data_IF_662257127615
#
_entry.id   IF_662257127615
#
_cell.length_a   1.000
_cell.length_b   1.000
_cell.length_c   1.000
_cell.angle_alpha   90.00
_cell.angle_beta   90.00
_cell.angle_gamma   90.00
#
_symmetry.space_group_name_H-M   'P 1'
#
loop_
_entity.id
_entity.type
_entity.pdbx_description
1 polymer ?
#
# COMPACT_ATOMS: atom_id res chain seq x y z
N UNK A 1 9.43 9.63 16.49
CA UNK A 1 10.20 10.02 15.54
C UNK A 1 10.55 9.35 14.78
N UNK A 2 9.29 9.23 13.59
CA UNK A 2 9.17 7.74 12.35
C UNK A 2 10.56 8.36 11.91
N UNK A 3 11.51 7.26 11.17
CA UNK A 3 12.84 7.28 10.43
C UNK A 3 12.28 7.21 8.82
N UNK A 4 12.61 8.12 8.12
CA UNK A 4 12.60 7.69 6.50
C UNK A 4 12.40 7.00 5.89
N UNK A 5 12.91 6.12 5.17
CA UNK A 5 13.41 5.04 4.50
C UNK A 5 13.89 5.23 3.09
N UNK A 6 15.27 5.85 2.44
CA UNK A 6 15.67 5.91 1.22
C UNK A 6 16.39 5.02 0.66
N UNK A 7 15.86 4.34 -0.08
CA UNK A 7 16.17 3.24 -1.41
C UNK A 7 16.95 4.09 -2.20
N UNK A 8 18.28 3.26 -2.57
CA UNK A 8 19.23 3.56 -3.53
C UNK A 8 19.29 2.00 -4.44
N UNK A 9 19.10 2.82 -5.74
CA UNK A 9 19.65 1.61 -6.60
C UNK A 9 20.77 2.09 -7.22
N UNK A 10 21.86 1.06 -7.39
CA UNK A 10 23.19 1.25 -7.92
C UNK A 10 22.95 1.72 -9.55
N UNK A 11 22.55 0.39 -9.97
CA UNK A 11 22.46 0.76 -11.50
C UNK A 11 21.67 1.57 -12.33
N UNK A 12 20.78 2.75 -11.50
CA UNK A 12 20.45 3.72 -11.28
C UNK A 12 21.25 5.17 -12.41
N UNK A 13 22.09 4.64 -12.80
CA UNK A 13 23.35 5.62 -12.77
C UNK A 13 22.65 7.34 -13.16
N UNK A 14 21.22 7.99 -13.38
CA UNK A 14 20.66 9.13 -13.60
C UNK A 14 20.43 9.55 -12.30
N UNK A 15 20.23 8.47 -11.34
CA UNK A 15 19.63 9.20 -9.68
C UNK A 15 20.58 8.95 -8.90
N UNK A 16 21.51 8.02 -9.22
CA UNK A 16 21.96 7.19 -8.01
C UNK A 16 22.70 8.20 -7.17
N UNK A 17 23.72 8.94 -7.75
CA UNK A 17 24.28 10.54 -7.05
C UNK A 17 23.48 11.44 -6.35
N UNK A 18 22.23 12.07 -6.98
CA UNK A 18 21.46 12.37 -6.79
C UNK A 18 20.79 11.52 -4.97
N UNK A 19 20.42 10.52 -5.37
CA UNK A 19 20.19 9.67 -3.97
C UNK A 19 20.74 9.81 -3.20
N UNK A 20 22.30 9.39 -2.83
CA UNK A 20 23.58 9.55 -2.06
C UNK A 20 23.51 11.25 -1.53
N UNK A 21 23.30 12.38 -2.67
CA UNK A 21 23.16 13.87 -1.65
C UNK A 21 21.71 13.68 -1.39
N UNK A 22 20.82 13.22 -1.35
CA UNK A 22 19.49 13.57 -1.01
C UNK A 22 19.08 13.37 0.52
N UNK A 23 20.42 11.86 0.71
CA UNK A 23 19.82 10.94 1.82
C UNK A 23 20.52 12.04 2.92
N UNK A 24 21.43 12.75 2.69
CA UNK A 24 21.89 13.56 3.94
C UNK A 24 21.46 14.65 4.93
N UNK A 25 19.90 15.03 3.50
CA UNK A 25 18.66 15.93 3.97
C UNK A 25 18.53 15.24 5.45
N UNK A 26 18.17 14.28 5.67
CA UNK A 26 17.34 13.31 6.44
C UNK A 26 18.24 13.35 7.88
N UNK A 27 17.55 14.12 9.09
CA UNK A 27 17.89 13.20 10.31
C UNK A 27 18.00 12.06 10.58
N UNK A 28 16.97 11.58 10.24
CA UNK A 28 16.83 9.85 10.88
C UNK A 28 16.05 9.26 9.23
N UNK A 29 17.33 8.30 8.99
CA UNK A 29 16.40 7.55 8.18
C UNK A 29 17.09 5.97 8.25
N UNK A 30 16.97 5.22 7.57
CA UNK A 30 17.21 4.28 6.97
C UNK A 30 17.52 4.02 5.91
N UNK A 31 18.57 3.76 5.24
CA UNK A 31 19.39 3.18 4.01
C UNK A 31 19.78 2.13 3.79
N UNK A 32 19.12 1.60 2.72
CA UNK A 32 18.92 0.50 1.59
C UNK A 32 19.44 1.09 -0.14
N UNK A 33 21.26 0.39 0.03
CA UNK A 33 21.60 0.64 -1.16
C UNK A 33 21.34 -0.41 -1.91
N UNK A 34 20.79 -1.09 -2.94
CA UNK A 34 20.78 -2.24 -4.16
C UNK A 34 21.53 -2.25 -5.05
N UNK A 35 22.48 -3.25 -5.27
CA UNK A 35 23.08 -3.39 -6.06
C UNK A 35 22.78 -4.09 -7.53
N UNK A 36 21.62 -4.59 -7.28
CA UNK A 36 20.44 -5.21 -8.76
C UNK A 36 19.23 -4.33 -9.37
N UNK A 37 18.90 -4.08 -8.27
CA UNK A 37 17.70 -2.26 -8.70
C UNK A 37 18.18 -1.68 -10.00
N UNK A 38 17.85 -1.03 -10.94
CA UNK A 38 17.44 0.07 -11.86
C UNK A 38 16.70 1.11 -11.37
N UNK A 39 16.15 2.31 -12.30
CA UNK A 39 15.10 2.85 -12.06
C UNK A 39 13.93 2.20 -11.65
N UNK A 40 13.86 1.27 -10.58
CA UNK A 40 12.65 0.49 -10.05
C UNK A 40 12.83 0.35 -8.11
N UNK A 41 11.63 0.14 -7.93
CA UNK A 41 11.72 -0.69 -6.36
C UNK A 41 12.53 -1.69 -6.63
N UNK A 42 12.98 -2.37 -5.30
CA UNK A 42 13.46 -3.72 -5.40
C UNK A 42 12.46 -4.59 -5.63
N UNK A 43 12.77 -5.62 -6.72
CA UNK A 43 11.74 -6.79 -7.02
C UNK A 43 11.92 -7.60 -5.97
N UNK A 44 11.15 -9.35 -5.76
CA UNK A 44 11.44 -10.65 -4.74
C UNK A 44 12.78 -10.75 -5.30
N UNK A 45 13.23 -11.13 -6.28
CA UNK A 45 14.63 -11.63 -6.00
C UNK A 45 16.15 -10.28 -5.69
N UNK A 46 15.34 -9.22 -5.54
CA UNK A 46 16.61 -8.29 -5.03
C UNK A 46 16.81 -8.78 -3.52
N UNK A 47 18.06 -8.48 -2.86
CA UNK A 47 18.43 -8.91 -1.35
C UNK A 47 17.41 -7.65 -0.99
N UNK A 48 17.22 -6.20 -0.80
CA UNK A 48 16.72 -5.42 -0.46
C UNK A 48 15.05 -5.60 -0.06
N UNK A 49 14.87 -6.57 -1.00
CA UNK A 49 13.21 -6.63 -0.85
C UNK A 49 12.29 -6.50 0.40
N UNK A 50 12.93 -7.65 1.23
CA UNK A 50 12.18 -7.90 2.26
C UNK A 50 12.36 -6.72 3.30
N UNK A 51 13.60 -5.98 3.21
CA UNK A 51 14.04 -4.90 4.30
C UNK A 51 12.87 -3.71 3.80
N UNK A 52 12.12 -3.60 2.79
CA UNK A 52 11.43 -2.40 2.40
C UNK A 52 10.27 -2.96 2.87
N UNK A 53 9.88 -4.54 2.50
CA UNK A 53 8.27 -4.38 2.61
C UNK A 53 8.22 -4.64 4.36
N UNK A 54 9.15 -4.92 5.36
CA UNK A 54 8.89 -4.98 6.72
C UNK A 54 9.02 -3.21 7.02
N UNK A 55 10.13 -2.44 6.35
CA UNK A 55 10.40 -1.35 6.41
C UNK A 55 8.93 -0.23 6.36
N UNK A 56 7.84 -0.99 5.33
CA UNK A 56 6.47 -0.60 5.20
C UNK A 56 5.35 -1.08 6.14
N UNK A 57 5.39 -1.94 6.29
CA UNK A 57 4.64 -3.34 7.72
C UNK A 57 4.78 -2.63 8.77
N UNK A 58 5.72 -2.20 9.36
CA UNK A 58 6.11 -1.36 10.17
C UNK A 58 6.09 0.13 10.68
N UNK A 59 6.03 0.66 9.35
CA UNK A 59 4.91 1.97 9.71
C UNK A 59 3.72 2.10 10.27
N UNK A 60 3.41 1.04 9.15
CA UNK A 60 1.88 0.46 9.41
C UNK A 60 1.36 0.25 11.23
N UNK A 61 2.24 -0.24 11.46
CA UNK A 61 1.86 -0.67 12.76
C UNK A 61 2.64 0.42 14.19
N UNK A 62 3.43 1.27 13.48
CA UNK A 62 4.07 2.34 14.78
C UNK A 62 3.01 3.88 14.59
N UNK A 63 2.13 3.77 13.61
CA UNK A 63 0.74 4.42 13.52
C UNK A 63 -0.36 4.64 14.53
N UNK A 64 -0.16 3.26 15.63
CA UNK A 64 -1.37 3.33 16.76
C UNK A 64 -1.15 4.09 17.54
N UNK A 65 -1.56 5.41 17.64
CA UNK A 65 -1.73 6.41 19.00
C UNK A 65 -2.29 5.65 20.01
N UNK A 66 -1.14 5.93 20.82
CA UNK A 66 -1.67 5.36 22.74
C UNK A 66 -3.23 5.95 22.83
N UNK A 67 -4.36 5.60 22.47
CA UNK A 67 -5.58 6.13 23.50
C UNK A 67 -5.97 5.37 24.26
N UNK A 68 -6.02 5.24 25.22
CA UNK A 68 -6.36 4.63 26.12
C UNK A 68 -8.33 4.15 25.67
N UNK A 69 -8.41 2.52 25.32
CA UNK A 69 -9.47 1.79 24.99
C UNK A 69 -9.48 0.62 24.84
N UNK A 70 -9.10 -0.51 25.59
CA UNK A 70 -9.63 -1.30 25.69
C UNK A 70 -9.03 -2.76 24.79
N UNK A 71 -8.82 -3.92 24.95
CA UNK A 71 -8.84 -5.02 24.20
C UNK A 71 -9.95 -4.88 23.50
N UNK A 72 -9.79 -4.46 22.08
CA UNK A 72 -10.26 -5.13 20.98
C UNK A 72 -9.56 -5.66 19.75
N UNK A 73 -9.85 -6.82 19.65
CA UNK A 73 -9.66 -7.75 18.49
C UNK A 73 -10.03 -7.01 17.56
N UNK A 74 -10.40 -5.53 16.92
CA UNK A 74 -10.90 -4.82 15.56
C UNK A 74 -9.77 -5.40 15.02
N UNK A 75 -10.19 -6.67 14.29
CA UNK A 75 -9.58 -7.09 13.02
C UNK A 75 -9.82 -5.88 11.94
N UNK A 76 -7.81 -5.72 11.01
CA UNK A 76 -8.27 -4.76 10.28
C UNK A 76 -9.19 -4.12 9.17
N UNK A 77 -10.66 -4.70 9.29
CA UNK A 77 -11.63 -4.51 8.37
C UNK A 77 -11.89 -3.35 7.61
N UNK A 78 -11.53 -3.62 6.53
CA UNK A 78 -11.72 -2.77 5.38
C UNK A 78 -13.37 -2.68 4.60
N UNK A 79 -13.54 -1.28 4.93
CA UNK A 79 -14.79 -0.80 4.23
C UNK A 79 -15.09 -1.21 2.46
N UNK A 80 -15.39 -1.81 2.10
CA UNK A 80 -15.66 -1.65 0.51
C UNK A 80 -16.92 -1.01 0.27
N UNK A 81 -17.26 -0.13 -0.75
CA UNK A 81 -18.62 0.49 -1.49
C UNK A 81 -19.11 -0.45 -2.79
N UNK A 82 -20.30 -1.29 -2.57
CA UNK A 82 -20.68 -1.33 -3.88
C UNK A 82 -21.82 -0.72 -4.32
N UNK A 83 -21.39 0.21 -5.39
CA UNK A 83 -22.55 0.71 -6.25
C UNK A 83 -23.33 -0.47 -7.09
N UNK A 84 -24.44 -0.58 -7.22
CA UNK A 84 -24.94 -1.48 -8.46
C UNK A 84 -25.80 -0.32 -9.19
N UNK A 85 -25.10 -0.03 -10.71
CA UNK A 85 -25.73 0.65 -11.45
C UNK A 85 -26.87 0.50 -12.78
N UNK A 86 -27.92 0.96 -12.68
CA UNK A 86 -28.91 0.17 -13.96
C UNK A 86 -29.13 1.92 -14.31
N UNK A 87 -29.50 1.45 -16.19
CA UNK A 87 -29.47 2.73 -17.17
C UNK A 87 -30.00 1.98 -18.20
N UNK A 88 -30.05 2.87 -19.38
CA UNK A 88 -29.92 2.78 -21.02
C UNK A 88 -28.99 2.67 -21.05
N UNK A 89 -27.89 3.19 -20.88
CA UNK A 89 -26.75 3.53 -21.76
C UNK A 89 -26.08 4.01 -20.31
N UNK A 90 -24.46 3.78 -20.56
CA UNK A 90 -23.36 4.44 -19.66
C UNK A 90 -23.89 5.79 -18.87
N UNK A 91 -23.98 6.53 -19.82
CA UNK A 91 -24.26 8.15 -19.37
C UNK A 91 -25.80 8.51 -18.54
N UNK A 92 -26.78 7.34 -18.53
CA UNK A 92 -27.86 7.25 -17.71
C UNK A 92 -27.66 6.32 -17.06
N UNK A 93 -26.72 6.14 -15.98
CA UNK A 93 -27.33 5.40 -15.43
C UNK A 93 -27.36 5.70 -13.54
N UNK A 94 -28.65 5.16 -13.12
CA UNK A 94 -28.79 5.23 -11.64
C UNK A 94 -28.49 4.22 -10.50
N UNK A 95 -28.24 4.22 -9.76
CA UNK A 95 -27.73 3.56 -8.21
C UNK A 95 -28.80 3.24 -7.96
N UNK A 96 -29.38 1.98 -8.25
CA UNK A 96 -30.43 0.91 -7.72
C UNK A 96 -29.81 0.22 -6.44
N UNK A 97 -28.60 0.24 -6.10
CA UNK A 97 -28.04 -0.66 -4.64
C UNK A 97 -27.14 0.29 -4.28
N UNK A 98 -26.77 -0.26 -2.89
CA UNK A 98 -25.21 0.18 -2.70
C UNK A 98 -25.28 -0.41 -0.94
N UNK A 99 -24.09 -1.26 -1.31
CA UNK A 99 -23.40 -2.14 -0.08
C UNK A 99 -22.31 -2.17 0.33
N UNK A 100 -22.19 -1.74 1.90
CA UNK A 100 -20.98 -2.05 2.34
C UNK A 100 -20.54 -2.86 2.61
N UNK A 101 -19.49 -3.82 2.29
CA UNK A 101 -18.59 -4.85 2.62
C UNK A 101 -17.41 -4.59 3.67
N UNK A 102 -17.68 -5.34 4.92
CA UNK A 102 -16.49 -5.41 5.66
C UNK A 102 -15.51 -7.05 5.60
N UNK A 103 -14.31 -6.60 5.42
CA UNK A 103 -13.66 -7.68 5.66
C UNK A 103 -12.24 -7.49 5.98
N UNK A 104 -11.59 -8.40 6.63
CA UNK A 104 -10.39 -8.32 7.06
C UNK A 104 -9.49 -9.20 6.15
N UNK A 105 -9.85 -9.84 4.99
CA UNK A 105 -9.28 -10.37 3.88
C UNK A 105 -8.36 -9.37 3.03
N UNK A 106 -6.47 -9.67 3.32
CA UNK A 106 -5.88 -8.23 2.08
C UNK A 106 -6.20 -8.88 0.99
N UNK A 107 -6.66 -9.60 0.56
CA UNK A 107 -7.02 -10.10 -0.73
C UNK A 107 -8.76 -10.42 -0.98
N UNK A 108 -9.12 -9.64 -2.07
CA UNK A 108 -11.09 -10.12 -2.10
C UNK A 108 -10.98 -9.60 -3.79
N UNK A 109 -11.80 -10.65 -3.92
CA UNK A 109 -12.82 -10.80 -5.27
C UNK A 109 -13.93 -10.47 -5.17
N UNK A 110 -14.90 -9.85 -5.81
CA UNK A 110 -16.32 -9.07 -6.09
C UNK A 110 -16.67 -10.04 -7.38
N UNK A 111 -17.46 -11.09 -7.26
CA UNK A 111 -17.84 -11.25 -8.87
C UNK A 111 -19.34 -11.22 -8.65
N UNK A 112 -19.95 -10.13 -9.85
CA UNK A 112 -21.31 -10.04 -10.28
C UNK A 112 -21.56 -11.18 -11.35
N UNK A 113 -22.76 -11.87 -11.24
CA UNK A 113 -23.24 -12.60 -12.55
C UNK A 113 -25.18 -12.83 -12.51
N UNK A 114 -25.26 -12.45 -13.81
CA UNK A 114 -26.73 -12.35 -14.29
C UNK A 114 -27.57 -14.13 -14.15
N UNK A 115 -28.30 -13.70 -12.98
CA UNK A 115 -29.16 -14.99 -13.21
C UNK A 115 -30.34 -14.88 -14.34
N UNK A 116 -30.37 -15.65 -15.39
CA UNK A 116 -31.74 -15.81 -16.12
C UNK A 116 -32.74 -16.12 -15.21
N UNK A 117 -33.42 -15.83 -16.58
CA UNK A 117 -34.61 -16.30 -15.65
C UNK A 117 -35.28 -17.69 -15.91
#
# INVERSE_FOLDING_TARGET
TQSALIFIAQNDYNFYQIGLEVKTKFANYTELISAGAGHALPTQSDANFQSVVNFLSDLDSSGSDTGEGSDDSSQNLQSFRLNILQGDDLNNLQIIDTRIIESSARNQFFRAELIPE
#
